data_IF_231672291640
#
_entry.id   IF_231672291640
#
_cell.length_a   1.000
_cell.length_b   1.000
_cell.length_c   1.000
_cell.angle_alpha   90.00
_cell.angle_beta   90.00
_cell.angle_gamma   90.00
#
_symmetry.space_group_name_H-M   'P 1'
#
loop_
_entity.id
_entity.type
_entity.pdbx_description
1 polymer ?
#
# COMPACT_ATOMS: atom_id res chain seq x y z
N UNK A 1 0.86 17.42 -0.29
CA UNK A 1 2.16 16.80 -0.53
C UNK A 1 3.38 17.16 0.57
N UNK A 2 3.69 18.75 0.66
CA UNK A 2 4.51 19.25 1.83
C UNK A 2 4.17 18.28 3.26
N UNK A 3 3.50 18.55 3.61
CA UNK A 3 3.08 17.41 4.69
C UNK A 3 3.61 15.67 4.58
N UNK A 4 3.11 14.87 3.87
CA UNK A 4 3.76 13.76 3.37
C UNK A 4 5.28 13.58 3.12
N UNK A 5 5.91 14.79 2.58
CA UNK A 5 7.27 14.72 2.50
C UNK A 5 8.13 15.20 3.78
N UNK A 6 7.36 16.13 4.78
CA UNK A 6 7.85 15.92 6.50
C UNK A 6 8.19 14.69 7.05
N UNK A 7 7.07 14.15 6.84
CA UNK A 7 6.53 12.52 7.59
C UNK A 7 8.20 11.92 6.86
N UNK A 8 8.47 11.76 5.38
CA UNK A 8 8.92 10.92 4.65
C UNK A 8 10.40 10.90 5.18
N UNK A 9 10.71 12.45 5.43
CA UNK A 9 12.24 13.15 6.12
C UNK A 9 12.43 12.80 7.26
N UNK A 10 11.27 12.94 8.22
CA UNK A 10 11.17 11.83 9.39
C UNK A 10 11.85 10.76 9.79
N UNK A 11 11.09 9.77 8.91
CA UNK A 11 11.85 8.43 8.80
C UNK A 11 12.85 8.11 7.96
N UNK A 12 13.37 8.53 6.99
CA UNK A 12 14.78 8.57 6.95
C UNK A 12 15.61 9.35 8.08
N UNK A 13 15.04 10.22 8.42
CA UNK A 13 16.08 9.96 10.13
C UNK A 13 16.59 9.15 11.24
N UNK A 14 15.18 8.40 11.15
CA UNK A 14 15.11 7.23 12.11
C UNK A 14 15.57 6.12 11.42
N UNK A 15 15.66 5.83 10.01
CA UNK A 15 16.38 5.18 9.50
C UNK A 15 18.21 4.87 8.81
N UNK A 16 18.59 5.98 9.53
CA UNK A 16 19.66 6.55 9.18
C UNK A 16 20.81 6.27 8.18
N UNK A 17 21.31 5.52 8.39
CA UNK A 17 22.59 5.24 6.83
C UNK A 17 21.58 4.16 5.84
N UNK A 18 20.59 3.40 6.57
CA UNK A 18 19.97 2.43 5.76
C UNK A 18 18.98 3.00 4.50
N UNK A 19 18.98 4.24 4.73
CA UNK A 19 18.16 4.79 4.36
C UNK A 19 18.32 5.73 3.30
N UNK A 20 18.17 6.17 2.10
CA UNK A 20 18.26 7.13 0.80
C UNK A 20 18.83 8.69 1.98
N UNK A 21 19.61 9.72 1.72
CA UNK A 21 19.39 10.76 2.69
C UNK A 21 18.45 11.83 2.10
N UNK A 22 17.63 11.55 0.86
CA UNK A 22 16.88 12.59 0.36
C UNK A 22 15.08 11.99 0.07
N UNK A 23 14.43 12.49 0.40
CA UNK A 23 12.72 12.45 0.14
C UNK A 23 13.03 12.60 -1.98
N UNK A 24 12.52 11.10 -2.40
CA UNK A 24 12.48 11.11 -3.53
C UNK A 24 11.36 11.39 -3.56
N UNK A 25 11.01 12.81 -4.64
CA UNK A 25 9.63 13.60 -5.21
C UNK A 25 9.76 13.19 -6.60
N UNK A 26 10.03 12.17 -7.67
CA UNK A 26 9.38 11.62 -8.15
C UNK A 26 9.34 10.28 -8.69
N UNK A 27 8.88 9.23 -9.04
CA UNK A 27 9.14 8.08 -9.72
C UNK A 27 10.31 7.84 -10.40
N UNK A 28 11.15 9.14 -11.14
CA UNK A 28 12.20 8.84 -11.32
C UNK A 28 13.30 8.81 -10.59
N UNK A 29 13.31 9.38 -10.29
CA UNK A 29 14.13 10.09 -8.54
C UNK A 29 14.24 8.92 -7.56
N UNK A 30 12.47 8.27 -7.53
CA UNK A 30 12.82 7.43 -6.90
C UNK A 30 13.66 5.84 -7.61
N UNK A 31 13.39 5.79 -8.74
CA UNK A 31 14.13 4.63 -9.46
C UNK A 31 15.75 4.75 -9.42
N UNK A 32 16.16 6.10 -9.36
CA UNK A 32 17.41 6.60 -9.19
C UNK A 32 18.37 6.58 -7.72
N UNK A 33 17.24 6.58 -7.22
CA UNK A 33 18.17 6.62 -5.75
C UNK A 33 17.92 5.21 -5.27
N UNK A 34 16.98 3.98 -5.87
CA UNK A 34 17.14 2.86 -5.72
C UNK A 34 18.06 2.28 -6.13
N UNK A 35 19.04 2.10 -7.49
CA UNK A 35 20.04 2.39 -7.36
C UNK A 35 21.65 2.15 -6.69
N UNK A 36 21.22 3.05 -5.24
CA UNK A 36 22.05 2.50 -3.84
C UNK A 36 22.18 1.62 -3.49
N UNK A 37 20.95 0.92 -3.71
CA UNK A 37 20.71 -0.20 -2.59
C UNK A 37 20.26 0.16 -1.26
N UNK A 38 19.94 1.39 -1.24
CA UNK A 38 19.39 2.31 0.11
C UNK A 38 18.27 2.03 0.34
N UNK A 39 16.97 2.00 1.12
CA UNK A 39 15.67 2.27 1.79
C UNK A 39 15.31 3.82 0.81
N UNK A 40 14.52 3.33 -0.52
CA UNK A 40 13.95 5.21 -0.50
C UNK A 40 12.63 5.44 -0.25
N UNK A 41 12.44 6.46 0.56
CA UNK A 41 11.39 7.54 1.06
C UNK A 41 10.82 8.48 -0.01
N UNK A 42 9.78 7.83 -0.01
CA UNK A 42 8.56 8.88 -0.92
C UNK A 42 7.75 9.68 0.15
N UNK A 43 6.98 11.13 -0.22
CA UNK A 43 6.00 11.28 0.11
C UNK A 43 4.85 11.51 -1.54
N UNK A 44 4.03 12.59 -1.02
CA UNK A 44 3.56 12.87 -2.44
C UNK A 44 4.08 13.47 -3.38
N UNK A 45 3.68 13.03 -4.79
CA UNK A 45 4.50 13.44 -5.90
C UNK A 45 3.46 15.00 -6.70
N UNK A 46 2.15 14.24 -6.87
CA UNK A 46 1.43 15.78 -7.73
C UNK A 46 -0.04 16.40 -6.74
N UNK A 47 -0.40 17.11 -7.14
CA UNK A 47 -2.09 17.75 -6.41
C UNK A 47 -2.92 16.88 -7.00
N UNK A 48 -3.86 16.74 -6.04
CA UNK A 48 -4.87 15.59 -6.09
C UNK A 48 -4.75 13.87 -6.31
N UNK A 49 -3.39 13.75 -6.50
CA UNK A 49 -3.18 12.65 -5.75
C UNK A 49 -2.74 12.02 -4.79
N UNK A 50 -3.54 10.81 -3.88
CA UNK A 50 -3.77 10.44 -2.55
C UNK A 50 -1.84 9.99 -2.79
N UNK A 51 -1.47 8.88 -1.42
CA UNK A 51 -0.23 8.54 -0.97
C UNK A 51 -0.91 7.18 -1.71
N UNK A 52 -1.95 6.45 -1.54
CA UNK A 52 -1.78 4.47 -1.83
C UNK A 52 -1.64 5.01 -3.31
N UNK A 53 -2.43 5.80 -4.44
CA UNK A 53 -2.04 5.95 -5.93
C UNK A 53 -0.35 6.29 -6.00
N UNK A 54 0.33 7.02 -5.20
CA UNK A 54 1.43 7.60 -5.11
C UNK A 54 2.28 6.08 -5.60
N UNK A 55 1.86 5.06 -4.15
CA UNK A 55 2.61 3.89 -4.11
C UNK A 55 1.90 2.68 -5.40
N UNK A 56 0.80 2.64 -5.65
CA UNK A 56 0.77 1.83 -6.83
C UNK A 56 1.67 2.37 -8.12
N UNK A 57 1.47 3.53 -8.31
CA UNK A 57 2.23 3.68 -9.74
C UNK A 57 3.86 3.69 -9.58
N UNK A 58 4.26 3.68 -7.76
CA UNK A 58 5.93 3.92 -7.82
C UNK A 58 5.98 1.50 -7.73
N UNK A 59 5.14 1.09 -7.38
CA UNK A 59 5.58 -0.21 -7.63
C UNK A 59 5.53 -0.96 -9.36
N UNK A 60 3.71 -0.23 -9.79
CA UNK A 60 4.40 -0.67 -11.28
C UNK A 60 5.50 -0.13 -12.06
N UNK A 61 6.20 0.94 -11.65
CA UNK A 61 7.36 1.99 -12.04
C UNK A 61 8.52 0.70 -11.91
N UNK A 62 8.34 0.54 -10.76
CA UNK A 62 10.00 -0.65 -10.15
C UNK A 62 9.78 -1.95 -10.49
N UNK A 63 8.93 -2.37 -10.72
CA UNK A 63 7.92 -3.92 -11.38
C UNK A 63 8.58 -4.52 -10.13
N UNK A 64 7.61 -4.12 -8.88
CA UNK A 64 7.97 -4.45 -7.16
C UNK A 64 7.26 -5.72 -7.42
N UNK A 65 7.81 -6.72 -6.99
CA UNK A 65 6.93 -8.00 -6.69
C UNK A 65 5.90 -7.87 -5.86
N UNK A 66 5.30 -6.90 -4.67
CA UNK A 66 4.50 -7.04 -3.93
C UNK A 66 4.18 -5.78 -3.49
N UNK A 67 2.85 -5.37 -3.43
CA UNK A 67 2.70 -3.43 -2.50
C UNK A 67 2.44 -4.03 -1.11
N UNK A 68 2.84 -3.73 0.10
CA UNK A 68 2.10 -3.90 1.15
C UNK A 68 1.80 -2.36 1.38
N UNK A 69 0.35 -2.17 1.53
CA UNK A 69 -0.17 -1.21 2.55
C UNK A 69 -0.69 -1.78 3.96
N UNK A 70 -0.16 -0.51 4.91
CA UNK A 70 -0.03 -0.30 6.31
C UNK A 70 -0.87 0.87 6.33
N UNK A 71 -2.08 0.26 7.20
CA UNK A 71 -3.51 1.18 7.72
C UNK A 71 -3.63 0.86 8.74
N UNK A 72 -4.60 1.63 8.80
CA UNK A 72 -5.54 1.75 10.63
C UNK A 72 -6.56 0.94 11.02
N UNK A 73 -6.51 0.26 9.82
CA UNK A 73 -7.51 -1.08 9.96
C UNK A 73 -6.68 -2.46 9.34
N UNK A 74 -6.86 -3.69 9.96
CA UNK A 74 -6.43 -5.27 10.18
C UNK A 74 -6.81 -5.58 8.47
N UNK A 75 -7.38 -5.29 7.78
CA UNK A 75 -8.12 -5.70 6.51
C UNK A 75 -8.91 -4.98 6.16
N UNK A 76 -9.27 -5.43 4.50
CA UNK A 76 -10.51 -5.11 4.20
C UNK A 76 -11.76 -5.55 4.02
N UNK A 77 -13.11 -5.12 4.30
CA UNK A 77 -14.57 -5.49 4.80
C UNK A 77 -15.21 -5.32 3.75
N UNK A 78 -16.59 -6.10 3.96
CA UNK A 78 -17.34 -5.58 3.37
C UNK A 78 -17.98 -4.51 3.10
N UNK A 79 -18.35 -4.15 4.44
CA UNK A 79 -18.24 -2.85 4.97
C UNK A 79 -17.61 -2.23 6.17
N UNK A 80 -17.67 -1.05 6.37
CA UNK A 80 -16.86 -0.42 7.66
C UNK A 80 -17.58 -1.13 8.96
N UNK A 81 -16.50 -2.21 9.73
CA UNK A 81 -16.56 -2.41 10.64
C UNK A 81 -17.20 -1.54 11.80
N UNK A 82 -17.06 -0.37 12.21
CA UNK A 82 -17.31 0.35 12.45
C UNK A 82 -18.45 0.48 12.92
N UNK A 83 -19.36 0.61 11.98
CA UNK A 83 -20.58 1.15 11.81
C UNK A 83 -21.92 -0.07 11.55
N UNK A 84 -21.09 -1.48 11.12
CA UNK A 84 -21.51 -2.17 10.36
C UNK A 84 -21.24 -3.62 11.09
N UNK A 85 -21.73 -4.17 12.26
CA UNK A 85 -20.81 -5.54 13.05
C UNK A 85 -20.98 -6.48 12.15
N UNK A 86 -22.39 -6.31 11.34
CA UNK A 86 -21.96 -7.93 10.06
C UNK A 86 -21.26 -7.88 9.15
N UNK A 87 -20.08 -6.69 9.22
CA UNK A 87 -19.24 -6.69 8.15
C UNK A 87 -18.19 -7.70 8.22
N UNK A 88 -17.77 -8.42 7.27
CA UNK A 88 -17.13 -9.42 7.04
C UNK A 88 -15.82 -9.08 6.53
N UNK A 89 -14.44 -9.38 7.27
CA UNK A 89 -13.13 -9.36 6.65
C UNK A 89 -12.87 -10.32 5.53
N UNK A 90 -12.29 -9.42 4.32
CA UNK A 90 -11.44 -10.62 3.58
C UNK A 90 -10.46 -10.79 3.41
N UNK A 91 -9.74 -12.44 3.67
CA UNK A 91 -8.79 -12.96 3.53
C UNK A 91 -8.05 -12.48 2.09
N UNK A 92 -8.66 -13.12 1.32
CA UNK A 92 -8.07 -12.95 0.02
C UNK A 92 -9.39 -12.39 -1.28
N UNK A 93 -9.27 -11.62 -1.83
CA UNK A 93 -9.65 -10.60 -3.47
C UNK A 93 -8.89 -10.39 -4.03
N UNK A 94 -9.99 -10.45 -5.50
CA UNK A 94 -9.20 -9.83 -6.51
C UNK A 94 -9.59 -8.34 -6.79
N UNK A 95 -8.33 -8.07 -7.65
CA UNK A 95 -8.59 -6.50 -7.88
C UNK A 95 -10.20 -6.56 -8.51
N UNK A 96 -11.10 -6.76 -9.18
CA UNK A 96 -12.09 -6.19 -9.41
C UNK A 96 -12.95 -6.39 -8.76
N UNK A 97 -12.88 -7.21 -7.52
CA UNK A 97 -13.93 -7.07 -6.20
C UNK A 97 -13.81 -6.18 -5.77
N UNK A 98 -12.65 -5.87 -5.54
CA UNK A 98 -11.88 -4.45 -4.97
C UNK A 98 -12.92 -3.35 -5.34
N UNK A 99 -11.92 -2.93 -6.47
CA UNK A 99 -12.93 -1.99 -7.46
C UNK A 99 -14.28 -2.04 -7.15
N UNK A 100 -15.50 -3.20 -7.00
CA UNK A 100 -16.34 -2.75 -7.16
C UNK A 100 -16.91 -2.49 -5.69
N UNK A 101 -16.21 -2.95 -4.71
CA UNK A 101 -16.77 -2.80 -3.25
C UNK A 101 -16.70 -1.02 -3.22
N UNK A 102 -15.29 -0.76 -3.86
CA UNK A 102 -14.67 0.89 -3.41
C UNK A 102 -15.83 1.65 -4.21
N UNK A 103 -16.43 1.21 -5.43
CA UNK A 103 -17.61 1.82 -6.17
C UNK A 103 -18.93 1.47 -5.45
N UNK A 104 -19.43 0.71 -4.66
CA UNK A 104 -20.67 0.82 -3.52
C UNK A 104 -20.39 1.79 -2.67
N UNK A 105 -19.23 1.80 -2.05
CA UNK A 105 -19.12 2.57 -0.92
C UNK A 105 -18.79 3.64 -1.06
N UNK A 106 -18.25 4.18 -2.23
CA UNK A 106 -18.38 5.87 -2.68
C UNK A 106 -19.58 6.29 -3.24
N UNK A 107 -20.83 5.71 -3.51
CA UNK A 107 -22.39 6.13 -3.44
C UNK A 107 -22.58 6.71 -1.93
N UNK A 108 -22.14 5.79 -0.59
CA UNK A 108 -22.49 6.03 0.51
C UNK A 108 -21.42 7.13 1.20
N UNK A 109 -21.94 8.42 1.35
CA UNK A 109 -21.40 9.96 1.99
C UNK A 109 -20.63 9.54 2.82
N UNK A 110 -19.30 9.57 3.27
CA UNK A 110 -18.34 9.91 4.30
C UNK A 110 -17.55 8.21 4.54
N UNK A 111 -17.19 7.52 3.43
CA UNK A 111 -16.34 6.23 3.90
C UNK A 111 -15.29 6.03 3.99
N UNK A 112 -14.70 5.28 4.82
CA UNK A 112 -13.29 5.56 5.00
C UNK A 112 -12.69 4.14 3.84
N UNK A 113 -12.89 4.41 3.08
CA UNK A 113 -12.14 3.74 1.88
C UNK A 113 -10.11 3.00 2.05
N UNK A 114 -10.21 2.02 2.38
CA UNK A 114 -9.22 1.10 2.94
C UNK A 114 -7.96 1.64 2.27
N UNK A 115 -8.27 2.29 0.60
CA UNK A 115 -7.35 1.98 -0.54
C UNK A 115 -8.30 3.07 -1.47
N UNK A 116 -7.31 4.02 -2.45
CA UNK A 116 -8.52 4.88 -3.04
C UNK A 116 -8.38 3.84 -4.93
N UNK A 117 -9.07 4.25 -5.36
CA UNK A 117 -9.50 3.65 -6.81
C UNK A 117 -8.51 3.61 -7.50
N UNK A 118 -7.65 4.74 -7.82
CA UNK A 118 -6.78 5.04 -8.60
C UNK A 118 -5.69 3.60 -8.41
N UNK A 119 -5.50 3.70 -6.92
CA UNK A 119 -4.38 2.46 -6.39
C UNK A 119 -5.33 0.43 -6.89
N UNK A 120 -6.55 0.90 -6.82
CA UNK A 120 -7.28 -0.51 -7.18
C UNK A 120 -6.92 -0.90 -8.90
N UNK A 121 -6.72 0.18 -9.55
CA UNK A 121 -7.10 0.15 -10.58
C UNK A 121 -5.55 -0.31 -11.30
N UNK A 122 -4.51 0.59 -10.41
CA UNK A 122 -3.11 0.27 -10.97
C UNK A 122 -2.39 -1.23 -10.15
N UNK A 123 -3.39 -1.45 -8.77
CA UNK A 123 -2.70 -2.85 -8.62
C UNK A 123 -3.89 -4.15 -9.93
N UNK A 124 -4.75 -3.80 -10.38
CA UNK A 124 -5.57 -4.57 -11.20
C UNK A 124 -4.74 -4.46 -12.69
N UNK A 125 -4.19 -3.32 -13.55
CA UNK A 125 -3.50 -3.57 -14.85
C UNK A 125 -2.30 -3.94 -14.41
N UNK A 126 -1.73 -3.55 -13.07
CA UNK A 126 -0.05 -4.53 -13.01
C UNK A 126 0.21 -5.87 -13.22
N UNK A 127 -0.79 -6.59 -12.15
CA UNK A 127 -1.13 -7.47 -11.87
C UNK A 127 0.06 -7.43 -9.89
N UNK A 128 0.37 -6.63 -9.91
CA UNK A 128 1.46 -6.77 -8.80
C UNK A 128 0.45 -6.94 -7.71
N UNK A 129 0.24 -7.98 -6.63
CA UNK A 129 -0.40 -8.24 -5.43
C UNK A 129 -0.15 -6.83 -4.62
N UNK A 130 -1.21 -6.53 -4.02
CA UNK A 130 -1.24 -5.76 -2.31
C UNK A 130 -1.79 -6.72 -1.60
N UNK A 131 -1.59 -6.27 -0.30
CA UNK A 131 -1.60 -6.97 1.03
C UNK A 131 -1.95 -5.84 1.81
N UNK A 132 -2.98 -5.99 2.04
CA UNK A 132 -3.37 -4.88 2.86
C UNK A 132 -3.08 -5.16 4.95
N UNK A 133 -2.68 -4.62 5.42
CA UNK A 133 -2.34 -5.19 6.83
C UNK A 133 -2.60 -3.85 8.20
N UNK A 134 -2.99 -4.27 9.27
CA UNK A 134 -2.78 -3.74 10.51
C UNK A 134 -1.31 -2.69 10.36
N UNK A 135 -1.16 -1.60 10.04
CA UNK A 135 0.19 -0.79 10.58
C UNK A 135 0.54 0.08 11.64
N UNK A 136 -0.43 -0.83 12.72
CA UNK A 136 -0.25 -0.37 14.48
C UNK A 136 0.73 -1.22 14.94
N UNK A 137 0.44 -2.65 14.14
CA UNK A 137 1.76 -3.58 14.18
C UNK A 137 2.26 -4.17 13.38
N UNK A 138 3.84 -3.32 13.57
CA UNK A 138 5.17 -3.52 12.85
C UNK A 138 5.59 -4.73 12.12
N UNK A 139 5.02 -5.97 13.59
CA UNK A 139 5.49 -7.37 13.49
C UNK A 139 4.77 -7.94 12.52
N UNK A 140 3.64 -7.68 11.59
CA UNK A 140 2.72 -8.05 10.43
C UNK A 140 3.74 -7.96 9.58
N UNK A 141 4.44 -6.48 9.18
CA UNK A 141 5.32 -6.69 7.68
C UNK A 141 6.22 -7.28 7.68
N UNK A 142 7.07 -7.73 9.08
CA UNK A 142 8.04 -8.14 9.36
C UNK A 142 7.85 -9.88 8.88
N UNK A 143 6.31 -10.50 9.49
CA UNK A 143 5.79 -11.68 9.18
C UNK A 143 5.85 -11.39 7.61
N UNK A 144 5.08 -10.49 6.76
CA UNK A 144 4.81 -10.71 5.39
C UNK A 144 5.95 -10.38 5.09
N UNK A 145 6.96 -10.25 4.75
CA UNK A 145 8.14 -9.65 4.10
C UNK A 145 9.50 -11.23 4.16
N UNK A 146 9.36 -11.81 5.28
CA UNK A 146 10.76 -12.70 5.69
C UNK A 146 9.69 -13.92 5.81
N UNK A 147 9.03 -14.19 6.37
CA UNK A 147 7.99 -15.47 6.57
C UNK A 147 6.76 -15.58 5.48
N UNK A 148 6.26 -14.76 4.96
CA UNK A 148 5.35 -14.92 3.73
C UNK A 148 3.80 -14.84 4.26
N UNK A 149 3.71 -14.87 5.57
CA UNK A 149 2.78 -14.82 6.63
C UNK A 149 1.62 -13.58 6.46
N UNK A 150 1.10 -13.41 5.32
CA UNK A 150 -0.06 -12.03 5.59
C UNK A 150 -1.65 -12.46 6.83
N UNK A 151 -1.25 -12.01 7.51
CA UNK A 151 -2.58 -11.27 8.56
C UNK A 151 -2.99 -9.99 7.98
N UNK A 152 -3.92 -10.29 6.84
CA UNK A 152 -4.94 -8.77 6.51
C UNK A 152 -5.64 -9.51 5.39
N UNK A 153 -5.75 -8.68 4.43
CA UNK A 153 -6.15 -9.07 3.28
C UNK A 153 -5.46 -8.92 2.13
N UNK A 154 -5.40 -10.01 1.40
CA UNK A 154 -4.24 -9.64 -0.26
C UNK A 154 -5.18 -9.93 -1.47
N UNK A 155 -4.75 -9.15 -2.33
CA UNK A 155 -5.55 -8.14 -3.07
C UNK A 155 -4.31 -9.20 -4.25
N UNK A 156 -5.10 -9.84 -5.37
CA UNK A 156 -4.77 -10.58 -6.35
C UNK A 156 -5.33 -11.61 -7.25
N UNK A 157 -4.33 -12.36 -8.19
CA UNK A 157 -5.39 -13.30 -9.19
C UNK A 157 -5.07 -14.20 -9.00
N UNK A 158 -3.63 -14.50 -8.13
CA UNK A 158 -3.25 -16.28 -7.65
C UNK A 158 -3.19 -15.85 -6.23
N UNK A 159 -2.97 -17.26 -5.56
CA UNK A 159 -2.78 -17.09 -3.94
C UNK A 159 -0.90 -17.00 -3.92
N UNK A 160 -0.42 -15.63 -3.59
CA UNK A 160 0.45 -15.41 -3.86
C UNK A 160 1.56 -16.12 -3.08
N UNK A 161 2.55 -17.28 -3.77
CA UNK A 161 3.27 -18.21 -3.16
C UNK A 161 5.12 -17.03 -2.81
N UNK A 162 5.01 -16.37 -2.04
CA UNK A 162 6.74 -16.01 -1.65
C UNK A 162 7.01 -17.07 -0.83
N UNK A 163 8.69 -17.07 -1.27
CA UNK A 163 9.62 -16.49 -0.45
C UNK A 163 10.75 -15.54 -1.15
N UNK A 164 10.45 -14.31 -0.33
CA UNK A 164 11.83 -13.38 -0.82
C UNK A 164 12.56 -13.48 0.06
N UNK A 165 13.93 -14.98 -0.39
CA UNK A 165 14.99 -15.45 0.25
C UNK A 165 15.96 -16.26 -1.21
#
# INVERSE_FOLDING_TARGET
IKVTRINAALLIGALGEHAYPRVAESYLQAKEFALSGKIVIMGGVTPGQTTDAVSAVLAEEAGASMMVNMTAVDGIYSADPKKDPSAKKFDIMSPQELIDLIMKEKMNAGSNMVIDLVAAKVTERSGIPLVVIDGRDTTLLEKALIDGEFHGTVVGNEAVSFPIV
#
